data_IF_611505168348
#
_entry.id   IF_611505168348
#
_cell.length_a   1.000
_cell.length_b   1.000
_cell.length_c   1.000
_cell.angle_alpha   90.00
_cell.angle_beta   90.00
_cell.angle_gamma   90.00
#
_symmetry.space_group_name_H-M   'P 1'
#
loop_
_entity.id
_entity.type
_entity.pdbx_description
1 polymer ?
#
# COMPACT_ATOMS: atom_id res chain seq x y z
N UNK A 1 -7.19 -0.69 -28.00
CA UNK A 1 -5.58 -1.09 -27.77
C UNK A 1 -5.88 -1.64 -25.94
N UNK A 2 -5.53 -2.79 -26.00
CA UNK A 2 -5.57 -3.84 -24.81
C UNK A 2 -4.06 -3.29 -24.07
N UNK A 3 -4.37 -2.67 -23.49
CA UNK A 3 -3.37 -2.26 -22.19
C UNK A 3 -2.13 -3.14 -21.99
N UNK A 4 -0.72 -3.00 -22.07
CA UNK A 4 -0.02 -3.86 -21.78
C UNK A 4 0.03 -4.50 -20.41
N UNK A 5 -0.39 -3.53 -19.83
CA UNK A 5 -0.36 -3.92 -18.24
C UNK A 5 -1.19 -4.94 -17.25
N UNK A 6 -2.45 -5.65 -18.38
CA UNK A 6 -3.72 -6.14 -18.09
C UNK A 6 -3.66 -7.30 -18.78
N UNK A 7 -2.78 -8.36 -17.85
CA UNK A 7 -2.48 -9.73 -18.13
C UNK A 7 -3.29 -9.99 -17.37
N UNK A 8 -3.66 -10.73 -16.74
CA UNK A 8 -4.17 -11.60 -15.64
C UNK A 8 -3.18 -12.88 -15.24
N UNK A 9 -3.01 -12.83 -13.82
CA UNK A 9 -1.82 -13.75 -13.11
C UNK A 9 -0.65 -13.67 -13.19
N UNK A 10 0.08 -14.20 -12.98
CA UNK A 10 1.91 -14.29 -12.74
C UNK A 10 2.43 -12.83 -13.92
N UNK A 11 1.91 -12.85 -15.62
CA UNK A 11 2.44 -11.83 -16.20
C UNK A 11 2.05 -10.57 -15.54
N UNK A 12 1.32 -10.28 -15.20
CA UNK A 12 0.73 -9.06 -14.46
C UNK A 12 1.89 -8.46 -12.94
N UNK A 13 2.31 -9.47 -12.15
CA UNK A 13 3.07 -9.32 -11.37
C UNK A 13 4.53 -9.02 -11.67
N UNK A 14 4.83 -9.91 -12.98
CA UNK A 14 6.19 -9.31 -13.50
C UNK A 14 6.17 -8.28 -13.73
N UNK A 15 5.84 -7.40 -15.08
CA UNK A 15 5.04 -6.44 -15.52
C UNK A 15 5.16 -5.65 -14.49
N UNK A 16 4.29 -5.33 -13.62
CA UNK A 16 4.79 -4.74 -12.32
C UNK A 16 5.72 -4.60 -11.70
N UNK A 17 6.39 -5.30 -11.52
CA UNK A 17 7.80 -5.40 -10.67
C UNK A 17 8.70 -4.60 -11.84
N UNK A 18 9.06 -5.07 -12.88
CA UNK A 18 9.80 -4.23 -14.20
C UNK A 18 9.43 -2.84 -13.98
N UNK A 19 8.05 -2.19 -14.37
CA UNK A 19 7.95 -0.57 -13.98
C UNK A 19 8.19 -0.10 -13.01
N UNK A 20 8.12 -0.70 -11.61
CA UNK A 20 8.41 -0.43 -10.42
C UNK A 20 9.84 -0.60 -9.92
N UNK A 21 10.61 -1.41 -10.86
CA UNK A 21 12.23 -1.45 -10.39
C UNK A 21 12.28 -0.34 -11.19
N UNK A 22 12.26 0.00 -12.54
CA UNK A 22 12.84 1.16 -13.66
C UNK A 22 12.61 2.50 -12.97
N UNK A 23 11.39 3.08 -12.19
CA UNK A 23 11.35 4.10 -11.23
C UNK A 23 11.65 4.15 -9.89
N UNK A 24 12.09 3.33 -9.53
CA UNK A 24 12.67 3.00 -7.85
C UNK A 24 13.39 4.21 -7.46
N UNK A 25 14.39 4.97 -8.27
CA UNK A 25 15.28 6.14 -8.02
C UNK A 25 14.64 6.83 -7.87
N UNK A 26 13.53 7.38 -8.33
CA UNK A 26 12.64 8.20 -8.54
C UNK A 26 11.37 8.33 -8.14
N UNK A 27 11.04 6.97 -7.45
CA UNK A 27 9.50 7.03 -7.24
C UNK A 27 9.24 8.14 -5.94
N UNK A 28 9.90 8.40 -5.04
CA UNK A 28 9.34 9.46 -4.41
C UNK A 28 9.22 10.94 -4.94
N UNK A 29 9.88 11.22 -5.43
CA UNK A 29 9.74 12.53 -6.41
C UNK A 29 8.79 12.12 -7.13
N UNK A 30 8.57 11.30 -7.91
CA UNK A 30 7.10 10.94 -9.05
C UNK A 30 5.96 11.56 -8.03
N UNK A 31 6.18 10.57 -6.80
CA UNK A 31 4.69 10.45 -6.24
C UNK A 31 4.57 12.04 -5.09
N UNK A 32 5.77 12.56 -5.10
CA UNK A 32 5.61 14.18 -4.79
C UNK A 32 4.83 15.03 -5.90
N UNK A 33 5.26 14.81 -7.07
CA UNK A 33 4.93 15.41 -8.05
C UNK A 33 3.33 14.99 -8.52
N UNK A 34 3.16 13.68 -8.59
CA UNK A 34 1.57 13.58 -8.75
C UNK A 34 0.68 13.51 -7.82
N UNK A 35 0.87 13.94 -6.67
CA UNK A 35 0.16 14.21 -5.38
C UNK A 35 0.11 15.49 -5.17
N UNK A 36 0.89 16.40 -5.39
CA UNK A 36 1.22 17.56 -4.97
C UNK A 36 1.83 17.90 -3.54
N UNK A 37 2.43 16.65 -3.22
CA UNK A 37 2.80 15.91 -1.99
C UNK A 37 1.96 15.33 -0.93
N UNK A 38 0.36 15.63 -1.13
CA UNK A 38 -0.48 15.14 -0.38
C UNK A 38 -0.02 13.58 0.44
N UNK A 39 0.12 12.73 -0.94
CA UNK A 39 0.76 11.48 -0.74
C UNK A 39 1.40 11.54 1.26
N UNK A 40 2.11 12.32 1.11
CA UNK A 40 3.15 12.41 2.40
C UNK A 40 1.91 12.39 3.84
N UNK A 41 1.24 13.86 3.56
CA UNK A 41 0.07 13.70 4.67
C UNK A 41 -0.63 12.29 4.77
N UNK A 42 -1.10 12.06 3.59
CA UNK A 42 -1.58 10.51 3.39
C UNK A 42 -1.10 9.47 4.37
N UNK A 43 -0.05 9.63 4.11
CA UNK A 43 0.89 8.44 4.98
C UNK A 43 0.55 8.89 6.37
N UNK A 44 0.89 10.07 6.71
CA UNK A 44 1.21 10.61 8.35
C UNK A 44 -0.37 10.34 8.90
N UNK A 45 -1.49 10.74 7.99
CA UNK A 45 -3.00 10.13 8.27
C UNK A 45 -2.84 8.91 9.02
N UNK A 46 -2.47 7.63 8.03
CA UNK A 46 -2.55 5.96 8.51
C UNK A 46 -1.64 6.27 9.33
N UNK A 47 -0.08 6.29 9.72
CA UNK A 47 0.24 6.23 10.95
C UNK A 47 -0.29 6.67 12.15
N UNK A 48 -0.79 7.71 12.38
CA UNK A 48 -2.10 7.99 13.40
C UNK A 48 -2.92 7.31 14.04
N UNK A 49 -3.71 6.30 12.73
CA UNK A 49 -4.61 5.63 12.82
C UNK A 49 -3.72 4.47 13.32
N UNK A 50 -3.11 4.11 12.76
CA UNK A 50 -2.18 2.90 13.55
C UNK A 50 -1.80 2.86 14.71
N UNK A 51 -1.71 3.86 15.49
CA UNK A 51 -1.40 4.38 16.87
C UNK A 51 -0.60 3.18 17.33
N UNK A 52 0.72 3.50 16.40
CA UNK A 52 2.08 2.20 16.76
C UNK A 52 2.44 2.65 18.31
N UNK A 53 2.51 1.53 18.78
CA UNK A 53 3.38 1.29 20.92
C UNK A 53 4.60 0.96 20.36
N UNK A 54 5.72 1.78 21.02
CA UNK A 54 6.89 0.97 21.09
C UNK A 54 7.16 -0.11 21.48
N UNK A 55 8.00 -0.72 20.50
CA UNK A 55 8.09 -2.73 20.82
C UNK A 55 6.75 -3.29 20.03
N UNK A 56 5.98 -2.73 19.71
CA UNK A 56 5.31 -3.40 18.85
C UNK A 56 5.93 -4.27 17.70
N UNK A 57 5.21 -5.00 17.36
CA UNK A 57 6.31 -5.93 15.64
C UNK A 57 5.52 -5.29 14.50
N UNK A 58 5.45 -5.06 13.86
CA UNK A 58 5.07 -4.05 12.72
C UNK A 58 5.75 -4.46 11.21
N UNK A 59 4.63 -5.07 10.20
CA UNK A 59 4.89 -5.07 9.09
C UNK A 59 4.15 -4.46 7.62
N UNK A 60 5.34 -3.82 7.16
CA UNK A 60 5.06 -2.72 5.98
C UNK A 60 4.97 -3.57 4.62
N UNK A 61 3.69 -3.54 4.08
CA UNK A 61 3.57 -4.72 2.93
C UNK A 61 3.71 -3.72 1.79
N UNK A 62 3.98 -4.34 0.33
CA UNK A 62 4.26 -3.70 -0.34
C UNK A 62 4.86 -2.25 0.20
N UNK A 63 6.28 -2.28 0.38
CA UNK A 63 6.86 -1.00 1.43
C UNK A 63 7.68 -0.06 0.60
N UNK A 64 7.87 -0.87 -0.75
CA UNK A 64 8.71 0.16 -1.96
C UNK A 64 9.87 0.71 -1.14
N UNK A 65 9.99 2.21 -1.34
CA UNK A 65 10.98 2.26 -1.14
C UNK A 65 11.40 3.36 0.75
N UNK A 66 10.28 2.49 0.90
CA UNK A 66 10.08 1.62 3.02
C UNK A 66 9.62 3.42 3.71
N UNK A 67 8.90 4.03 3.15
CA UNK A 67 8.52 5.69 3.70
C UNK A 67 7.60 5.27 5.01
N UNK A 68 6.86 4.00 4.97
CA UNK A 68 6.16 3.48 6.12
C UNK A 68 6.85 3.09 7.23
N UNK A 69 7.65 1.90 6.56
CA UNK A 69 8.33 1.22 7.36
C UNK A 69 9.62 2.05 8.14
N UNK A 70 10.23 3.07 7.67
CA UNK A 70 11.06 3.87 8.75
C UNK A 70 10.55 4.75 9.27
N UNK A 71 8.87 5.58 9.16
CA UNK A 71 8.25 5.96 10.00
C UNK A 71 7.24 5.31 11.06
N UNK A 72 6.86 4.09 10.50
CA UNK A 72 6.98 3.04 11.95
C UNK A 72 7.97 3.06 13.17
N UNK A 73 9.45 2.21 12.70
CA UNK A 73 10.38 2.27 13.06
C UNK A 73 10.38 3.28 13.90
N UNK A 74 10.67 4.72 13.60
CA UNK A 74 10.86 6.04 14.48
C UNK A 74 9.52 6.00 15.44
N UNK A 75 8.54 5.56 15.36
CA UNK A 75 7.91 5.48 16.53
C UNK A 75 8.09 4.10 17.33
N UNK A 76 9.12 3.83 17.66
CA UNK A 76 9.27 2.70 18.09
C UNK A 76 9.46 1.34 18.07
N UNK A 77 8.34 0.74 16.73
CA UNK A 77 7.99 -0.51 16.38
C UNK A 77 9.49 -1.22 16.06
N UNK A 78 8.87 -2.48 16.11
CA UNK A 78 10.36 -3.61 14.97
C UNK A 78 9.53 -3.77 14.43
N UNK A 79 10.51 -3.55 13.38
CA UNK A 79 9.57 -3.59 11.80
C UNK A 79 10.22 -4.18 10.45
N UNK A 80 9.72 -4.82 10.16
CA UNK A 80 9.72 -5.62 8.96
C UNK A 80 9.07 -4.86 7.47
N UNK A 81 10.29 -4.78 6.41
CA UNK A 81 9.44 -4.41 5.12
C UNK A 81 9.31 -5.29 4.25
N UNK A 82 8.42 -5.18 3.27
CA UNK A 82 8.02 -6.53 2.27
C UNK A 82 7.84 -6.08 1.12
N UNK A 83 8.16 -6.19 0.23
CA UNK A 83 7.98 -6.02 -1.22
C UNK A 83 8.69 -7.24 -2.13
N UNK A 84 8.41 -7.13 -3.15
CA UNK A 84 8.30 -8.16 -4.51
C UNK A 84 9.54 -7.77 -4.98
N UNK A 85 9.84 -6.53 -5.26
CA UNK A 85 11.05 -5.31 -6.08
C UNK A 85 12.46 -5.52 -5.21
N UNK A 86 13.14 -6.77 -5.59
CA UNK A 86 14.69 -5.86 -4.66
C UNK A 86 15.03 -4.81 -5.12
N UNK A 87 14.98 -3.95 -6.96
CA UNK A 87 15.27 -2.67 -6.72
C UNK A 87 14.47 -1.20 -5.64
N UNK A 88 13.05 -1.75 -5.68
CA UNK A 88 12.51 -0.66 -4.34
C UNK A 88 13.57 -1.08 -2.54
N UNK A 89 13.54 -2.38 -2.60
CA UNK A 89 14.26 -2.78 -1.19
C UNK A 89 15.23 -2.33 -1.40
N UNK A 90 16.57 -1.65 -2.32
CA UNK A 90 17.85 -1.52 -2.22
C UNK A 90 17.36 0.12 -1.69
N UNK A 91 16.40 0.77 -2.72
CA UNK A 91 16.85 2.40 -2.14
C UNK A 91 15.74 2.25 -1.04
N UNK A 92 15.04 1.27 -0.35
CA UNK A 92 14.78 1.39 1.03
C UNK A 92 15.82 0.72 2.00
N UNK A 93 16.73 0.46 1.67
CA UNK A 93 17.85 0.06 2.61
C UNK A 93 18.65 1.62 2.72
N UNK A 94 18.85 1.82 1.88
CA UNK A 94 19.96 2.93 1.62
C UNK A 94 19.51 3.70 2.41
N UNK A 95 18.28 4.41 2.13
CA UNK A 95 17.44 5.51 3.08
C UNK A 95 17.27 5.04 4.85
N UNK A 96 16.98 3.75 4.86
CA UNK A 96 17.36 3.38 6.14
C UNK A 96 18.79 4.08 6.64
N UNK A 97 19.78 3.24 6.58
CA UNK A 97 21.15 3.34 6.51
C UNK A 97 21.27 5.38 7.08
N UNK A 98 20.73 6.13 5.72
CA UNK A 98 20.37 7.58 6.00
C UNK A 98 19.82 8.13 7.22
N UNK A 99 19.00 7.70 6.95
CA UNK A 99 17.98 8.23 8.07
C UNK A 99 18.03 7.60 9.44
N UNK A 100 18.22 6.29 9.71
CA UNK A 100 18.02 5.90 10.68
C UNK A 100 19.30 5.15 11.12
N UNK A 101 20.38 5.06 11.33
CA UNK A 101 21.32 4.53 11.11
C UNK A 101 21.23 3.09 12.33
N UNK A 102 20.56 3.69 13.57
CA UNK A 102 19.70 2.55 14.61
C UNK A 102 18.89 1.93 14.37
N UNK A 103 18.27 1.95 13.57
CA UNK A 103 16.57 1.47 13.56
C UNK A 103 17.39 -0.01 13.17
N UNK A 104 16.47 -1.02 13.73
CA UNK A 104 16.67 -2.81 12.82
C UNK A 104 15.54 -2.48 11.77
N UNK A 105 15.55 -2.14 10.73
CA UNK A 105 14.44 -2.54 9.83
C UNK A 105 14.60 -3.54 9.17
N UNK A 106 14.54 -4.73 9.02
CA UNK A 106 14.74 -5.68 7.82
C UNK A 106 13.72 -5.62 6.66
N UNK A 107 14.64 -5.73 5.91
CA UNK A 107 13.61 -5.68 4.46
C UNK A 107 13.76 -7.04 3.76
N UNK A 108 12.76 -7.64 3.35
CA UNK A 108 12.81 -8.71 2.83
C UNK A 108 12.41 -8.78 1.63
N UNK A 109 12.55 -9.97 0.27
CA UNK A 109 12.16 -9.88 -0.97
C UNK A 109 11.18 -11.02 -0.58
N UNK A 110 9.37 -10.47 -1.14
CA UNK A 110 8.57 -11.33 -0.94
C UNK A 110 7.49 -11.45 -1.82
N UNK A 111 6.31 -11.80 -2.01
CA UNK A 111 4.92 -11.22 -2.16
C UNK A 111 3.98 -11.60 -1.19
N UNK A 112 3.62 -10.20 -1.35
CA UNK A 112 2.29 -10.18 -0.18
C UNK A 112 0.90 -10.73 -0.19
N UNK A 113 0.74 -12.14 -1.10
CA UNK A 113 -0.10 -12.84 -1.53
C UNK A 113 -0.01 -14.25 -0.85
N UNK A 114 1.67 -14.52 -0.49
CA UNK A 114 1.91 -15.20 0.26
C UNK A 114 3.51 -14.70 1.16
N UNK A 115 2.81 -14.54 2.59
CA UNK A 115 4.23 -13.48 3.11
C UNK A 115 4.99 -14.50 4.29
N UNK A 116 6.09 -14.77 3.44
CA UNK A 116 6.60 -15.28 4.75
C UNK A 116 7.27 -15.39 5.89
N UNK A 117 6.28 -15.22 6.61
CA UNK A 117 5.99 -15.30 8.41
C UNK A 117 4.99 -15.91 8.77
N UNK A 118 5.39 -16.29 9.93
CA UNK A 118 4.80 -17.00 10.85
C UNK A 118 3.13 -16.74 11.39
N UNK A 119 2.05 -17.62 11.66
CA UNK A 119 0.93 -17.04 11.84
C UNK A 119 0.80 -16.12 12.98
N UNK A 120 -0.07 -15.28 13.26
CA UNK A 120 0.18 -14.22 14.42
C UNK A 120 1.34 -14.03 15.01
N UNK A 121 1.81 -13.17 14.13
CA UNK A 121 3.49 -12.85 14.01
C UNK A 121 3.65 -11.33 14.65
N UNK A 122 2.54 -10.49 13.91
CA UNK A 122 2.84 -9.13 13.67
C UNK A 122 1.52 -8.14 14.38
N UNK A 123 1.38 -7.24 15.40
CA UNK A 123 0.92 -6.38 16.18
C UNK A 123 -0.02 -5.32 15.50
N UNK A 124 0.56 -4.63 14.16
CA UNK A 124 0.66 -3.40 13.30
C UNK A 124 0.84 -4.46 11.89
N UNK A 125 0.15 -4.01 10.79
CA UNK A 125 0.30 -4.49 9.29
C UNK A 125 -0.04 -2.80 8.67
N UNK A 126 1.09 -2.70 7.88
CA UNK A 126 0.61 -1.55 6.92
C UNK A 126 0.74 -1.66 5.47
N UNK A 127 -0.32 -1.38 4.39
CA UNK A 127 -0.01 -1.46 3.61
C UNK A 127 -0.44 -0.03 2.74
N UNK A 128 0.74 0.41 2.03
CA UNK A 128 0.52 1.75 1.10
C UNK A 128 0.42 1.28 -0.60
N UNK A 129 -0.80 1.82 -1.11
CA UNK A 129 -0.60 2.03 -2.63
C UNK A 129 0.09 0.16 -3.43
N UNK A 130 -0.35 -0.73 -2.42
CA UNK A 130 0.15 -1.76 -2.68
C UNK A 130 -0.87 -2.92 -3.22
N UNK A 131 -2.33 -2.80 -2.38
CA UNK A 131 -3.62 -3.60 -2.51
C UNK A 131 -4.12 -4.03 -4.10
N UNK A 132 -4.16 -2.83 -4.76
CA UNK A 132 -4.67 -2.55 -6.02
C UNK A 132 -3.30 -3.51 -6.93
N UNK A 133 -2.60 -3.37 -6.30
CA UNK A 133 -1.33 -4.43 -7.44
C UNK A 133 -1.03 -5.56 -7.29
N UNK A 134 -1.94 -6.25 -6.32
CA UNK A 134 -1.98 -8.11 -6.01
C UNK A 134 -2.66 -8.66 -7.05
N UNK A 135 -2.07 -9.62 -7.45
CA UNK A 135 -2.86 -10.17 -8.74
C UNK A 135 -3.94 -10.83 -8.29
N UNK A 136 -4.02 -11.49 -6.72
CA UNK A 136 -4.99 -11.75 -6.32
C UNK A 136 -5.05 -11.43 -4.94
N UNK A 137 -6.40 -10.09 -5.15
CA UNK A 137 -6.17 -9.50 -3.47
C UNK A 137 -7.39 -10.15 -2.53
N UNK A 138 -8.00 -11.57 -2.58
CA UNK A 138 -8.46 -12.03 -1.74
C UNK A 138 -7.15 -13.20 -0.90
N UNK A 139 -6.60 -13.93 -1.90
CA UNK A 139 -5.25 -14.17 -0.91
C UNK A 139 -4.53 -13.04 -0.27
N UNK A 140 -3.92 -11.99 -0.72
CA UNK A 140 -3.53 -11.46 0.16
C UNK A 140 -4.29 -10.47 1.24
N UNK A 141 -5.48 -10.40 1.54
CA UNK A 141 -6.26 -10.30 2.33
C UNK A 141 -6.57 -11.14 3.40
N UNK A 142 -6.29 -12.56 3.02
CA UNK A 142 -5.82 -13.73 3.90
C UNK A 142 -4.82 -14.42 4.47
N UNK A 143 -3.88 -14.05 3.70
CA UNK A 143 -2.37 -14.20 4.32
C UNK A 143 -2.15 -12.85 5.07
N UNK A 144 -3.03 -11.65 5.46
CA UNK A 144 -2.78 -10.45 5.85
C UNK A 144 -3.31 -10.79 7.31
N UNK A 145 -4.20 -11.46 7.29
CA UNK A 145 -5.11 -12.19 8.64
C UNK A 145 -4.18 -13.14 9.47
N UNK A 146 -3.72 -14.20 8.38
CA UNK A 146 -2.77 -15.20 9.23
C UNK A 146 -1.96 -14.78 9.76
N UNK A 147 -1.32 -13.89 8.93
CA UNK A 147 -0.38 -13.14 10.10
C UNK A 147 -0.44 -12.44 11.03
N UNK A 148 -1.39 -11.83 11.23
CA UNK A 148 -1.55 -10.50 12.14
C UNK A 148 -2.40 -11.57 13.56
N UNK A 149 -1.41 -11.30 14.29
CA UNK A 149 -1.88 -11.44 15.82
C UNK A 149 -3.31 -11.31 16.07
N UNK A 150 -4.38 -12.41 16.52
CA UNK A 150 -5.23 -11.58 17.81
C UNK A 150 -5.44 -10.47 18.43
N UNK A 151 -6.47 -9.32 18.01
CA UNK A 151 -6.03 -8.55 18.54
C UNK A 151 -5.21 -7.01 18.00
N UNK A 152 -4.26 -8.02 16.64
CA UNK A 152 -3.39 -7.08 15.53
C UNK A 152 -4.51 -6.46 14.48
N UNK A 153 -3.98 -5.27 13.88
CA UNK A 153 -4.77 -4.21 13.43
C UNK A 153 -4.12 -4.41 11.84
N UNK A 154 -4.89 -3.70 11.01
CA UNK A 154 -4.31 -3.45 9.30
C UNK A 154 -5.07 -2.31 9.13
N UNK A 155 -3.86 -1.46 8.59
CA UNK A 155 -3.67 -0.21 8.44
C UNK A 155 -3.90 -0.09 6.78
N UNK A 156 -4.72 0.00 5.79
CA UNK A 156 -4.38 0.07 3.84
C UNK A 156 -4.61 1.18 3.54
N UNK A 157 -3.84 2.22 3.07
CA UNK A 157 -3.96 3.15 1.88
C UNK A 157 -4.12 3.10 0.72
N UNK A 158 -5.20 3.41 0.04
CA UNK A 158 -5.25 2.74 -1.45
C UNK A 158 -5.80 4.31 -2.31
N UNK A 159 -5.51 3.98 -3.73
CA UNK A 159 -6.50 4.84 -4.53
C UNK A 159 -8.32 4.93 -4.26
N UNK A 160 -8.81 5.29 -4.36
CA UNK A 160 -10.74 5.00 -3.99
C UNK A 160 -11.02 5.64 -5.35
N UNK A 161 -12.79 5.39 -4.72
CA UNK A 161 -13.62 5.73 -6.05
C UNK A 161 -14.74 6.90 -5.30
N UNK A 162 -14.46 7.95 -6.03
CA UNK A 162 -15.32 9.06 -4.92
C UNK A 162 -17.18 8.81 -5.66
N UNK A 163 -17.64 8.68 -4.24
CA UNK A 163 -19.43 8.50 -4.92
C UNK A 163 -19.65 9.20 -5.45
N UNK A 164 -19.34 10.54 -5.19
CA UNK A 164 -20.00 11.85 -6.20
C UNK A 164 -19.39 11.63 -7.50
N UNK A 165 -20.65 11.52 -8.43
CA UNK A 165 -20.30 11.17 -9.94
C UNK A 165 -19.86 12.28 -10.46
N UNK A 166 -19.93 13.29 -9.71
CA UNK A 166 -19.13 14.49 -10.66
C UNK A 166 -17.64 15.11 -10.34
N UNK A 167 -17.62 14.91 -8.87
CA UNK A 167 -16.29 14.56 -8.27
C UNK A 167 -15.26 13.32 -9.00
N UNK A 168 -15.92 12.12 -9.30
CA UNK A 168 -15.21 11.05 -9.91
C UNK A 168 -15.04 10.96 -11.49
N UNK A 169 -15.58 11.90 -11.88
CA UNK A 169 -15.63 12.33 -13.39
C UNK A 169 -14.53 13.53 -13.40
N UNK A 170 -14.41 14.06 -12.44
CA UNK A 170 -13.06 15.14 -12.91
C UNK A 170 -11.68 14.53 -12.24
N UNK A 171 -11.74 13.55 -11.19
CA UNK A 171 -10.67 12.58 -11.19
C UNK A 171 -10.42 11.96 -12.11
N UNK A 172 -11.10 10.79 -12.67
CA UNK A 172 -11.15 10.05 -13.63
C UNK A 172 -10.25 11.41 -15.24
N UNK A 173 -10.79 12.41 -14.98
CA UNK A 173 -10.18 13.31 -16.12
C UNK A 173 -8.83 13.31 -15.83
N UNK A 174 -8.59 14.17 -14.50
CA UNK A 174 -7.31 14.38 -14.25
C UNK A 174 -6.09 12.87 -14.39
N UNK A 175 -6.35 11.56 -13.66
CA UNK A 175 -5.65 10.17 -13.89
C UNK A 175 -5.63 9.93 -15.87
N UNK A 176 -6.59 10.63 -16.60
CA UNK A 176 -6.86 10.19 -18.00
C UNK A 176 -5.66 10.78 -18.72
N UNK A 177 -6.10 12.45 -18.39
CA UNK A 177 -4.96 13.53 -19.24
C UNK A 177 -3.42 14.12 -18.74
N UNK A 178 -4.35 14.36 -17.45
CA UNK A 178 -3.06 15.55 -16.50
C UNK A 178 -1.91 14.48 -16.26
N UNK A 179 -2.16 13.57 -15.27
CA UNK A 179 -1.28 12.33 -15.22
C UNK A 179 -0.03 11.49 -16.15
N UNK A 180 -0.62 11.60 -17.23
CA UNK A 180 0.06 10.79 -18.66
C UNK A 180 1.08 12.10 -19.01
N UNK A 181 0.56 13.29 -19.38
CA UNK A 181 1.62 14.16 -19.44
C UNK A 181 2.56 14.43 -18.13
N UNK A 182 2.63 14.83 -17.07
CA UNK A 182 3.16 14.20 -15.59
C UNK A 182 4.51 13.72 -16.21
N UNK A 183 3.97 11.75 -16.44
CA UNK A 183 4.88 11.09 -16.43
C UNK A 183 5.33 11.29 -17.76
N UNK A 184 5.63 11.32 -18.93
CA UNK A 184 5.88 12.19 -20.06
C UNK A 184 7.44 13.01 -19.63
N UNK A 185 7.17 14.37 -19.12
CA UNK A 185 7.68 15.06 -19.19
C UNK A 185 9.03 14.64 -18.04
N UNK A 186 8.54 14.27 -16.55
CA UNK A 186 9.08 14.39 -15.24
C UNK A 186 10.05 13.33 -15.42
N UNK A 187 9.49 12.11 -15.89
CA UNK A 187 10.23 10.08 -15.45
C UNK A 187 10.41 9.98 -17.10
N UNK A 188 9.95 10.64 -18.45
CA UNK A 188 10.45 9.88 -20.05
C UNK A 188 9.46 8.52 -20.07
N UNK A 189 8.73 8.50 -19.34
CA UNK A 189 7.52 7.22 -19.33
C UNK A 189 6.17 7.38 -19.10
N UNK A 190 4.89 7.69 -19.72
CA UNK A 190 3.82 7.95 -20.08
C UNK A 190 3.37 6.40 -19.36
N UNK A 191 4.10 5.23 -20.32
CA UNK A 191 2.94 3.75 -19.42
C UNK A 191 3.25 3.99 -18.13
N UNK A 192 3.80 4.41 -17.29
CA UNK A 192 3.71 3.92 -15.65
C UNK A 192 2.62 5.06 -15.35
N UNK A 193 2.09 5.63 -16.00
CA UNK A 193 1.07 6.07 -14.84
C UNK A 193 -0.30 6.07 -15.84
N UNK A 194 -0.07 5.55 -17.16
CA UNK A 194 -1.75 5.15 -17.58
C UNK A 194 -2.04 3.53 -16.67
N UNK A 195 -0.86 3.02 -15.80
CA UNK A 195 -1.19 1.79 -15.40
C UNK A 195 -1.76 2.13 -13.86
N UNK A 196 -1.86 3.43 -13.66
CA UNK A 196 -3.18 3.96 -11.75
C UNK A 196 -4.17 3.59 -12.58
N UNK A 197 -4.68 4.20 -13.41
CA UNK A 197 -5.74 4.51 -14.10
C UNK A 197 -6.58 2.83 -14.48
N UNK A 198 -5.47 1.95 -15.11
CA UNK A 198 -6.11 0.99 -15.31
C UNK A 198 -6.06 0.24 -14.48
N UNK A 199 -4.91 0.53 -13.56
CA UNK A 199 -5.57 -0.99 -12.35
C UNK A 199 -6.62 -0.39 -11.20
N UNK A 200 -6.81 1.17 -11.01
CA UNK A 200 -8.24 1.44 -10.44
C UNK A 200 -9.40 1.29 -11.04
N UNK A 201 -9.73 0.77 -12.22
CA UNK A 201 -10.34 0.45 -13.33
C UNK A 201 -10.84 -1.05 -12.69
N UNK A 202 -10.16 -1.78 -12.92
CA UNK A 202 -10.21 -3.06 -12.20
C UNK A 202 -10.31 -3.45 -10.27
N UNK A 203 -9.49 -2.37 -9.31
CA UNK A 203 -9.83 -2.45 -8.08
C UNK A 203 -11.04 -2.44 -7.21
N UNK A 204 -11.68 -2.69 -6.25
CA UNK A 204 -12.53 -2.85 -5.75
C UNK A 204 -12.77 -1.59 -5.54
N UNK A 205 -14.09 -0.83 -5.55
CA UNK A 205 -14.41 0.17 -4.28
C UNK A 205 -14.15 0.24 -3.16
N UNK A 206 -13.61 1.10 -2.61
CA UNK A 206 -13.86 1.02 -0.82
C UNK A 206 -14.54 0.23 -0.27
N UNK A 207 -15.83 0.41 -0.21
CA UNK A 207 -16.69 -0.53 0.30
C UNK A 207 -17.04 -1.95 0.67
N UNK A 208 -16.46 -2.00 -1.06
CA UNK A 208 -15.91 -3.46 -1.35
C UNK A 208 -14.80 -4.15 -0.79
N UNK A 209 -14.04 -3.45 -1.05
CA UNK A 209 -12.89 -3.75 0.13
C UNK A 209 -13.11 -3.97 1.79
N UNK A 210 -13.79 -3.17 1.98
CA UNK A 210 -14.57 -3.57 3.44
C UNK A 210 -15.24 -4.55 3.82
N UNK A 211 -15.87 -4.53 2.56
CA UNK A 211 -16.77 -6.15 2.68
C UNK A 211 -16.04 -7.42 2.84
N UNK A 212 -15.29 -7.32 1.48
CA UNK A 212 -14.24 -8.31 2.30
C UNK A 212 -13.41 -8.68 3.45
N UNK A 213 -12.84 -7.88 3.59
CA UNK A 213 -12.31 -7.51 5.00
C UNK A 213 -13.33 -8.35 6.09
N UNK A 214 -14.64 -7.66 6.19
CA UNK A 214 -15.59 -8.47 7.38
C UNK A 214 -15.95 -9.66 6.84
N UNK A 215 -15.95 -10.28 5.02
CA UNK A 215 -15.69 -11.49 5.31
C UNK A 215 -14.89 -12.74 5.86
N UNK A 216 -13.90 -11.91 5.83
CA UNK A 216 -12.53 -12.69 6.30
C UNK A 216 -12.50 -12.43 8.16
N UNK A 217 -13.44 -11.97 8.52
CA UNK A 217 -13.83 -11.93 10.10
C UNK A 217 -12.66 -10.91 10.90
N UNK A 218 -11.95 -9.67 9.80
CA UNK A 218 -11.78 -8.93 10.17
C UNK A 218 -13.08 -7.80 10.99
N UNK A 219 -12.78 -7.28 11.87
CA UNK A 219 -13.86 -6.36 13.04
C UNK A 219 -13.60 -4.57 13.14
N UNK A 220 -14.52 -3.96 13.57
CA UNK A 220 -13.99 -2.55 13.24
C UNK A 220 -14.13 -1.92 11.82
N UNK A 221 -13.78 -2.64 11.20
CA UNK A 221 -13.61 -2.56 9.75
C UNK A 221 -14.19 -0.65 9.49
N UNK A 222 -13.61 0.32 9.27
CA UNK A 222 -14.01 1.39 9.06
C UNK A 222 -13.37 1.91 7.80
N UNK A 223 -13.94 2.80 6.84
CA UNK A 223 -12.89 3.49 5.90
C UNK A 223 -13.09 4.60 5.75
N UNK A 224 -11.78 5.34 5.78
CA UNK A 224 -11.70 6.92 6.62
C UNK A 224 -11.69 7.57 4.41
N UNK A 225 -12.25 8.39 3.92
CA UNK A 225 -12.08 8.86 2.76
C UNK A 225 -11.63 10.03 3.11
N UNK A 226 -10.60 10.27 1.71
CA UNK A 226 -9.77 11.40 1.81
C UNK A 226 -9.98 12.29 0.86
N UNK A 227 -10.01 13.17 0.71
CA UNK A 227 -10.51 14.26 -0.67
C UNK A 227 -11.59 13.74 -1.16
N UNK A 228 -12.57 13.76 -0.69
CA UNK A 228 -13.75 13.11 -1.10
C UNK A 228 -13.96 12.06 -1.77
N UNK A 229 -12.96 10.57 -1.30
CA UNK A 229 -12.61 9.94 -1.73
C UNK A 229 -11.90 9.01 -2.88
N UNK A 230 -11.34 10.28 -3.31
CA UNK A 230 -10.54 9.78 -4.68
C UNK A 230 -9.39 8.55 -3.58
N UNK A 231 -8.92 8.92 -1.92
CA UNK A 231 -8.02 7.98 -1.83
C UNK A 231 -8.77 7.71 -0.54
N UNK A 232 -8.37 6.30 -0.16
CA UNK A 232 -8.93 6.06 1.22
C UNK A 232 -8.08 5.02 2.22
N UNK A 233 -8.28 5.23 3.37
CA UNK A 233 -7.59 4.31 4.61
C UNK A 233 -8.53 3.30 5.34
N UNK A 234 -8.34 2.14 4.87
CA UNK A 234 -9.30 1.05 5.35
C UNK A 234 -8.38 0.59 7.12
N UNK A 235 -9.27 0.82 7.88
CA UNK A 235 -8.78 0.05 8.71
C UNK A 235 -9.04 -0.67 9.71
N UNK A 236 -9.19 -2.04 9.90
CA UNK A 236 -9.40 -3.12 10.26
C UNK A 236 -8.99 -3.81 11.36
N UNK A 237 -9.39 -4.68 12.43
CA UNK A 237 -9.09 -5.10 13.64
C UNK A 237 -8.86 -6.55 13.70
N UNK A 238 -8.04 -7.74 13.88
CA UNK A 238 -7.93 -8.91 14.49
C UNK A 238 -8.84 -9.24 15.37
N UNK A 239 -10.16 -9.71 15.64
CA UNK A 239 -10.69 -10.48 17.16
C UNK A 239 -9.27 -10.75 18.00
N UNK A 240 -9.68 -10.19 19.54
CA UNK A 240 -8.65 -10.77 20.39
C UNK A 240 -8.86 -12.31 20.96
N UNK A 241 -8.27 -13.28 21.27
CA UNK A 241 -8.77 -14.61 21.64
C UNK A 241 -9.34 -14.23 23.19
N UNK A 242 -9.99 -13.75 23.41
CA UNK A 242 -10.51 -13.18 24.44
C UNK A 242 -11.96 -12.56 24.39
N UNK A 243 -12.79 -13.05 24.12
CA UNK A 243 -14.10 -11.94 24.03
C UNK A 243 -14.02 -11.17 25.72
N UNK A 244 -13.80 -9.90 25.90
CA UNK A 244 -14.40 -9.87 27.51
C UNK A 244 -15.30 -10.19 27.60
N UNK A 245 -15.16 -10.98 29.20
CA UNK A 245 -16.31 -11.10 29.92
C UNK A 245 -16.78 -9.92 30.35
#
# INVERSE_FOLDING_TARGET
MTNKFYTSGEQRAAKVGELFASIASRYDLINDIQSFGLHRIWKRRLLRLARVQPGERALDLCCGTGDLALALAKNGADVKGLDFSEAMLRVAREKSKAQNPTSKIEFVCGDAQRIPFPDATFDVLTIGYGLRNLADLDAGLKDMWRVTKPGGRLLALEFGKPDNAVWRGIYFGYLKFLLPIFGRIFCGNAAAYGYILESLKHYPAQQEVAAMMRKLGWQNVRVVNLMGGIMSIHCAEKPSMNPAR
#
